data_IF_954517289266
#
_entry.id   IF_954517289266
#
_cell.length_a   1.000
_cell.length_b   1.000
_cell.length_c   1.000
_cell.angle_alpha   90.00
_cell.angle_beta   90.00
_cell.angle_gamma   90.00
#
_symmetry.space_group_name_H-M   'P 1'
#
loop_
_entity.id
_entity.type
_entity.pdbx_description
1 polymer ?
#
# COMPACT_ATOMS: atom_id res chain seq x y z
N UNK A 1 55.94 26.56 17.15
CA UNK A 1 54.42 27.17 16.04
C UNK A 1 53.56 25.84 15.72
N UNK A 2 52.91 25.27 16.36
CA UNK A 2 51.69 23.58 15.95
C UNK A 2 51.11 24.56 15.79
N UNK A 3 50.50 24.38 14.12
CA UNK A 3 49.22 24.52 13.89
C UNK A 3 47.95 23.15 13.92
N UNK A 4 46.96 23.33 14.56
CA UNK A 4 46.35 22.30 14.94
C UNK A 4 44.91 22.69 13.54
N UNK A 5 45.47 21.92 12.99
CA UNK A 5 44.20 21.39 12.39
C UNK A 5 42.86 21.41 12.53
N UNK A 6 41.69 21.90 12.29
CA UNK A 6 40.54 21.95 12.72
C UNK A 6 40.08 20.63 11.65
N UNK A 7 39.43 19.74 12.53
CA UNK A 7 38.50 18.40 12.36
C UNK A 7 37.50 19.13 11.96
N UNK A 8 36.70 19.20 10.83
CA UNK A 8 35.15 19.91 10.50
C UNK A 8 34.13 19.18 11.20
N UNK A 9 33.74 19.60 11.89
CA UNK A 9 32.39 18.46 12.28
C UNK A 9 31.31 18.43 11.09
N UNK A 10 31.10 17.27 10.88
CA UNK A 10 30.64 16.34 9.50
C UNK A 10 30.16 14.78 10.27
N UNK A 11 30.31 14.64 11.29
CA UNK A 11 30.18 13.08 12.03
C UNK A 11 29.48 13.10 12.49
N UNK A 12 27.74 13.84 13.08
CA UNK A 12 27.17 13.03 13.58
C UNK A 12 25.93 12.73 12.84
N UNK A 13 26.09 11.88 12.43
CA UNK A 13 24.88 10.90 11.61
C UNK A 13 24.98 10.20 12.53
N UNK A 14 23.39 10.14 12.97
CA UNK A 14 22.54 9.64 13.92
C UNK A 14 22.82 8.04 14.13
N UNK A 15 23.91 7.23 15.02
CA UNK A 15 23.67 5.81 15.25
C UNK A 15 22.09 5.38 15.46
N UNK A 16 21.41 6.41 15.84
CA UNK A 16 20.18 5.81 16.54
C UNK A 16 19.11 5.55 15.27
N UNK A 17 19.19 5.69 14.04
CA UNK A 17 18.38 5.53 13.27
C UNK A 17 18.74 4.95 11.93
N UNK A 18 19.78 4.08 12.05
CA UNK A 18 20.33 3.14 10.94
C UNK A 18 19.36 2.33 9.86
N UNK A 19 18.43 1.55 10.72
CA UNK A 19 17.60 1.21 10.54
C UNK A 19 16.20 1.83 9.51
N UNK A 20 16.34 3.09 10.10
CA UNK A 20 15.53 4.02 9.32
C UNK A 20 15.40 4.35 7.49
N UNK A 21 17.42 4.95 7.62
CA UNK A 21 17.83 5.43 6.92
C UNK A 21 18.13 4.38 5.97
N UNK A 22 18.30 2.69 6.30
CA UNK A 22 18.24 2.19 5.01
C UNK A 22 17.11 1.86 4.55
N UNK A 23 16.27 1.77 5.37
CA UNK A 23 14.30 1.66 4.80
C UNK A 23 13.85 2.67 4.36
N UNK A 24 14.19 3.82 4.19
CA UNK A 24 14.19 5.10 3.39
C UNK A 24 14.81 4.86 1.64
N UNK A 25 16.15 4.87 1.85
CA UNK A 25 16.54 4.64 0.82
C UNK A 25 15.98 2.79 -0.51
N UNK A 26 15.59 1.64 0.75
CA UNK A 26 15.12 0.89 0.02
C UNK A 26 13.59 1.15 -0.85
N UNK A 27 12.72 2.05 -0.03
CA UNK A 27 11.82 2.90 -0.67
C UNK A 27 11.84 3.13 -1.60
N UNK A 28 12.78 4.16 -1.67
CA UNK A 28 13.40 5.04 -3.26
C UNK A 28 13.59 4.14 -4.20
N UNK A 29 14.13 2.97 -4.33
CA UNK A 29 14.55 2.08 -4.83
C UNK A 29 13.19 1.38 -5.45
N UNK A 30 12.55 0.97 -4.54
CA UNK A 30 11.33 0.82 -5.03
C UNK A 30 10.42 1.47 -5.67
N UNK A 31 10.40 2.82 -5.00
CA UNK A 31 9.70 3.71 -5.90
C UNK A 31 9.73 3.78 -7.61
N UNK A 32 11.15 3.76 -7.95
CA UNK A 32 11.69 3.54 -9.13
C UNK A 32 11.28 2.55 -10.37
N UNK A 33 12.00 1.36 -9.10
CA UNK A 33 11.83 0.18 -9.96
C UNK A 33 10.83 -1.20 -9.76
N UNK A 34 10.31 -1.00 -8.56
CA UNK A 34 9.54 -1.98 -7.73
C UNK A 34 10.34 -2.76 -7.08
N UNK A 35 9.52 -4.07 -6.81
CA UNK A 35 10.52 -5.08 -5.50
C UNK A 35 11.85 -5.12 -5.97
N UNK A 36 12.03 -5.46 -7.39
CA UNK A 36 13.36 -6.14 -7.98
C UNK A 36 14.47 -4.93 -8.06
N UNK A 37 14.45 -3.80 -7.61
CA UNK A 37 15.40 -2.75 -7.42
C UNK A 37 15.39 -2.88 -6.16
N UNK A 38 14.95 -3.49 -5.57
CA UNK A 38 15.68 -3.65 -4.05
C UNK A 38 16.77 -4.36 -3.53
N UNK A 39 17.71 -3.48 -3.67
CA UNK A 39 18.84 -4.91 -3.41
C UNK A 39 19.77 -4.24 -2.11
N UNK A 40 19.90 -5.16 -0.95
CA UNK A 40 20.81 -4.68 0.13
C UNK A 40 22.11 -4.14 -0.23
N UNK A 41 22.99 -4.30 -1.31
CA UNK A 41 24.02 -4.10 -1.38
C UNK A 41 23.82 -2.38 -1.96
N UNK A 42 22.91 -1.94 -2.95
CA UNK A 42 22.65 -0.92 -3.10
C UNK A 42 22.15 0.38 -2.04
N UNK A 43 21.36 -0.42 -1.01
CA UNK A 43 20.86 0.61 0.06
C UNK A 43 21.79 0.74 1.02
N UNK A 44 22.84 -0.09 1.13
CA UNK A 44 24.15 -0.34 1.72
C UNK A 44 25.10 0.73 1.09
N UNK A 45 25.28 1.04 -0.08
CA UNK A 45 26.17 2.06 -0.82
C UNK A 45 25.41 3.50 -0.60
N UNK A 46 23.78 3.65 -0.41
CA UNK A 46 23.27 4.79 -0.77
C UNK A 46 23.86 5.28 0.85
N UNK A 47 23.44 4.70 1.65
CA UNK A 47 23.29 4.79 3.30
C UNK A 47 24.97 5.38 3.73
N UNK A 48 26.04 5.05 3.09
CA UNK A 48 27.11 4.88 3.45
C UNK A 48 27.83 4.27 4.21
N UNK A 49 26.83 3.04 4.19
CA UNK A 49 27.60 2.08 5.78
C UNK A 49 27.91 0.68 5.24
N UNK A 50 28.95 0.21 5.91
CA UNK A 50 29.47 -1.25 5.59
C UNK A 50 28.71 -2.16 5.83
N UNK A 51 28.57 -3.06 4.91
CA UNK A 51 28.12 -4.60 4.77
C UNK A 51 27.69 -4.82 6.04
N UNK A 52 28.52 -5.29 7.23
CA UNK A 52 28.34 -5.88 8.11
C UNK A 52 26.98 -4.97 9.23
N UNK A 53 27.51 -3.39 9.36
CA UNK A 53 26.34 -2.62 9.77
C UNK A 53 24.98 -3.02 9.31
N UNK A 54 24.53 -3.07 8.05
CA UNK A 54 23.19 -3.06 7.48
C UNK A 54 22.89 -4.37 7.85
N UNK A 55 23.72 -5.70 7.57
CA UNK A 55 22.81 -6.69 7.93
C UNK A 55 22.69 -6.94 9.72
N UNK A 56 23.09 -6.38 10.61
CA UNK A 56 22.20 -6.29 11.91
C UNK A 56 21.11 -5.67 12.11
N UNK A 57 20.46 -5.09 10.80
CA UNK A 57 18.88 -4.18 10.73
C UNK A 57 18.29 -5.34 10.03
N UNK A 58 18.91 -5.69 9.15
CA UNK A 58 18.13 -6.53 8.08
C UNK A 58 18.71 -7.88 7.37
N UNK A 59 18.50 -8.84 8.05
CA UNK A 59 19.30 -10.22 7.65
C UNK A 59 19.68 -10.76 6.51
N UNK A 60 18.56 -9.86 5.66
CA UNK A 60 19.01 -10.47 3.80
C UNK A 60 18.10 -9.38 3.41
N UNK A 61 17.81 -10.07 1.74
CA UNK A 61 17.07 -9.37 1.35
C UNK A 61 15.48 -9.21 1.20
N UNK A 62 15.05 -10.57 1.91
CA UNK A 62 13.54 -10.80 2.04
C UNK A 62 13.18 -9.86 3.61
N UNK A 63 14.27 -9.80 4.08
CA UNK A 63 13.75 -9.12 5.38
C UNK A 63 13.39 -7.62 5.04
N UNK A 64 14.54 -6.77 4.30
CA UNK A 64 14.66 -5.53 3.84
C UNK A 64 13.17 -5.71 3.18
N UNK A 65 13.25 -6.17 2.21
CA UNK A 65 11.98 -6.32 1.20
C UNK A 65 10.10 -6.37 1.66
N UNK A 66 10.53 -7.16 3.02
CA UNK A 66 9.22 -7.52 3.95
C UNK A 66 9.08 -5.70 4.60
N UNK A 67 10.02 -5.56 4.99
CA UNK A 67 9.64 -3.94 5.87
C UNK A 67 9.33 -2.83 4.35
N UNK A 68 9.98 -2.76 3.40
CA UNK A 68 9.51 -1.81 2.37
C UNK A 68 7.83 -2.42 1.84
N UNK A 69 7.57 -3.56 1.78
CA UNK A 69 5.90 -4.46 1.65
C UNK A 69 5.26 -3.46 2.83
N UNK A 70 5.43 -3.61 4.31
CA UNK A 70 5.08 -3.11 5.35
C UNK A 70 4.67 -1.29 5.19
N UNK A 71 5.56 -0.28 4.69
CA UNK A 71 5.67 0.70 4.50
C UNK A 71 4.94 0.76 3.20
N UNK A 72 4.42 0.34 2.06
CA UNK A 72 3.58 0.68 1.00
C UNK A 72 2.58 0.10 1.13
N UNK A 73 2.39 -0.69 2.03
CA UNK A 73 0.49 -1.71 2.24
C UNK A 73 0.34 -0.02 3.47
N UNK A 74 0.75 1.06 4.41
CA UNK A 74 0.79 1.89 5.07
C UNK A 74 0.97 2.47 4.53
N UNK A 75 0.96 2.79 3.17
CA UNK A 75 0.38 4.46 2.33
C UNK A 75 0.07 3.95 1.61
N UNK A 76 -0.73 2.66 1.65
CA UNK A 76 -1.99 2.66 0.92
C UNK A 76 -3.07 2.64 1.48
N UNK A 77 -3.38 1.80 2.79
CA UNK A 77 -4.01 2.56 3.67
C UNK A 77 -4.42 4.07 3.76
N UNK A 78 -3.48 4.71 3.49
CA UNK A 78 -3.21 6.26 3.96
C UNK A 78 -4.22 6.66 3.27
N UNK A 79 -3.87 6.30 2.06
CA UNK A 79 -4.52 7.18 0.59
C UNK A 79 -6.20 6.68 0.39
N UNK A 80 -6.56 5.17 1.17
CA UNK A 80 -8.04 4.53 1.16
C UNK A 80 -8.37 5.79 2.63
N UNK A 81 -7.86 6.03 3.48
CA UNK A 81 -8.64 6.57 4.43
C UNK A 81 -8.32 8.15 4.18
N UNK A 82 -7.68 8.40 3.42
CA UNK A 82 -7.50 9.58 3.06
C UNK A 82 -8.97 10.47 1.81
N UNK A 83 -9.27 9.33 0.99
CA UNK A 83 -10.81 9.38 0.61
C UNK A 83 -11.94 9.12 1.23
N UNK A 84 -12.02 8.35 2.75
CA UNK A 84 -12.88 8.25 3.18
C UNK A 84 -13.75 8.94 3.95
N UNK A 85 -12.07 9.78 4.65
CA UNK A 85 -12.65 11.64 4.98
C UNK A 85 -12.87 12.32 4.65
N UNK A 86 -12.83 12.32 3.37
CA UNK A 86 -13.42 13.46 2.17
C UNK A 86 -14.56 13.06 2.18
N UNK A 87 -15.46 12.02 2.02
CA UNK A 87 -17.04 11.50 2.38
C UNK A 87 -17.84 12.53 2.69
N UNK A 88 -18.53 13.23 2.20
CA UNK A 88 -19.60 13.92 3.43
C UNK A 88 -20.79 13.37 3.97
N UNK A 89 -20.60 13.54 4.91
CA UNK A 89 -21.60 13.25 6.07
C UNK A 89 -23.12 13.42 5.58
N UNK A 90 -23.48 13.95 4.60
CA UNK A 90 -24.74 13.92 4.22
C UNK A 90 -25.63 12.76 3.52
N UNK A 91 -26.90 12.85 3.48
CA UNK A 91 -27.32 11.87 2.80
C UNK A 91 -28.25 10.67 4.14
N UNK A 92 -28.60 9.88 3.24
CA UNK A 92 -29.32 8.72 3.89
C UNK A 92 -27.63 7.60 4.68
N UNK A 93 -27.96 7.28 4.96
CA UNK A 93 -26.71 6.04 5.83
C UNK A 93 -26.70 4.98 4.99
N UNK A 94 -27.71 4.39 3.95
CA UNK A 94 -27.51 3.46 2.69
C UNK A 94 -26.95 4.34 1.92
N UNK A 95 -26.90 5.79 1.29
CA UNK A 95 -26.21 6.31 0.57
C UNK A 95 -24.60 6.43 1.05
N UNK A 96 -24.32 6.58 2.28
CA UNK A 96 -23.22 6.82 2.66
C UNK A 96 -21.67 5.78 2.84
N UNK A 97 -22.75 4.86 3.04
CA UNK A 97 -22.24 3.54 3.21
C UNK A 97 -21.87 2.91 1.49
N UNK A 98 -22.52 3.28 0.33
CA UNK A 98 -22.25 3.17 -0.99
C UNK A 98 -20.86 3.94 -1.24
N UNK A 99 -20.95 5.37 -1.17
CA UNK A 99 -20.06 6.29 -1.18
C UNK A 99 -18.81 5.96 -0.64
N UNK A 100 -19.25 5.58 0.47
CA UNK A 100 -17.51 5.02 1.38
C UNK A 100 -16.84 4.35 0.73
N UNK A 101 -17.64 2.87 -0.19
CA UNK A 101 -17.41 1.44 -0.12
C UNK A 101 -16.38 2.63 -1.80
N UNK A 102 -17.09 3.25 -2.51
CA UNK A 102 -16.41 3.56 -3.97
C UNK A 102 -15.31 4.40 -3.54
N UNK A 103 -15.35 5.28 -1.81
CA UNK A 103 -14.17 6.53 -1.96
C UNK A 103 -12.89 5.48 -1.45
N UNK A 104 -13.36 4.35 -1.26
CA UNK A 104 -11.96 2.76 -0.18
C UNK A 104 -11.40 2.65 -2.12
N UNK A 105 -12.54 2.17 -2.72
CA UNK A 105 -11.92 1.95 -4.05
C UNK A 105 -10.94 2.83 -4.84
N UNK A 106 -11.77 3.72 -4.65
CA UNK A 106 -10.65 4.90 -5.40
C UNK A 106 -9.61 5.42 -5.08
N UNK A 107 -9.38 5.45 -3.41
CA UNK A 107 -8.17 5.34 -2.66
C UNK A 107 -7.26 4.39 -2.95
N UNK A 108 -7.08 3.30 -3.45
CA UNK A 108 -6.86 1.73 -3.58
C UNK A 108 -5.89 2.62 -5.06
N UNK A 109 -7.18 2.51 -5.93
CA UNK A 109 -6.72 2.75 -7.69
C UNK A 109 -5.38 4.31 -7.71
N UNK A 110 -6.03 5.40 -7.16
CA UNK A 110 -5.20 6.57 -6.87
C UNK A 110 -4.06 6.43 -6.26
N UNK A 111 -3.58 5.22 -5.57
CA UNK A 111 -2.55 4.86 -4.94
C UNK A 111 -1.90 4.13 -5.96
N UNK A 112 -2.16 3.10 -6.53
CA UNK A 112 -1.62 2.69 -7.45
C UNK A 112 -1.07 3.05 -8.95
N UNK A 113 -1.73 4.40 -8.97
CA UNK A 113 -1.19 5.35 -10.07
C UNK A 113 -0.23 5.90 -9.72
N UNK A 114 -0.37 6.73 -8.75
CA UNK A 114 0.48 7.43 -8.26
C UNK A 114 1.89 6.65 -8.16
N UNK A 115 2.01 5.91 -7.57
CA UNK A 115 2.65 4.98 -6.51
C UNK A 115 3.08 3.50 -7.17
N UNK A 116 3.44 3.34 -8.64
CA UNK A 116 3.27 2.81 -9.13
C UNK A 116 4.85 1.61 -8.70
N UNK A 117 5.35 2.02 -8.37
CA UNK A 117 6.46 0.82 -8.10
C UNK A 117 6.46 0.21 -6.29
N UNK A 118 5.81 1.13 -5.53
CA UNK A 118 5.43 0.46 -4.34
C UNK A 118 4.26 0.00 -4.60
N UNK A 119 3.07 0.36 -4.97
CA UNK A 119 1.81 -0.90 -5.49
C UNK A 119 2.41 -2.11 -6.05
N UNK A 120 3.35 -1.97 -6.73
CA UNK A 120 4.02 -4.00 -6.85
C UNK A 120 4.55 -4.10 -5.97
N UNK A 121 5.43 -3.46 -5.42
CA UNK A 121 5.98 -4.12 -3.88
C UNK A 121 5.05 -4.39 -2.45
N UNK A 122 4.12 -3.75 -2.56
CA UNK A 122 3.08 -4.40 -1.38
C UNK A 122 2.18 -5.78 -1.63
N UNK A 123 2.55 -6.40 -3.12
CA UNK A 123 2.10 -7.31 -3.94
C UNK A 123 2.62 -8.08 -4.30
N UNK A 124 4.28 -7.89 -4.19
CA UNK A 124 4.97 -8.85 -4.19
C UNK A 124 5.01 -9.93 -3.69
N UNK A 125 5.07 -11.28 -4.46
CA UNK A 125 5.29 -12.76 -3.32
C UNK A 125 6.67 -12.35 -2.48
N UNK A 126 6.98 -12.11 -1.69
CA UNK A 126 7.91 -12.46 -0.63
C UNK A 126 8.29 -14.32 -0.58
N UNK A 127 9.53 -14.54 -1.07
CA UNK A 127 9.56 -16.10 -1.16
C UNK A 127 9.62 -16.29 0.20
N UNK A 128 9.46 -15.52 1.43
CA UNK A 128 8.76 -16.21 2.89
C UNK A 128 7.28 -16.80 3.01
N UNK A 129 6.61 -17.24 1.60
CA UNK A 129 5.36 -17.94 1.81
C UNK A 129 4.73 -17.01 3.11
N UNK A 130 4.35 -16.27 2.83
CA UNK A 130 2.77 -15.51 3.41
C UNK A 130 2.33 -15.53 2.05
N UNK A 131 1.11 -16.64 2.44
CA UNK A 131 0.22 -17.25 1.83
C UNK A 131 -0.68 -16.31 1.58
N UNK A 132 -1.80 -16.26 0.58
CA UNK A 132 -2.73 -15.27 0.73
C UNK A 132 -3.87 -15.34 1.17
N UNK A 133 -4.18 -16.67 2.04
CA UNK A 133 -4.86 -17.31 2.70
C UNK A 133 -4.43 -16.58 4.06
N UNK A 134 -3.41 -16.42 4.52
CA UNK A 134 -3.06 -16.03 5.58
C UNK A 134 -3.30 -14.49 5.94
N UNK A 135 -3.64 -13.56 5.04
CA UNK A 135 -3.89 -12.12 4.66
C UNK A 135 -4.82 -11.57 5.34
N UNK A 136 -5.97 -12.92 5.48
CA UNK A 136 -7.18 -13.15 5.95
C UNK A 136 -7.19 -13.24 7.53
N UNK A 137 -6.49 -14.31 7.99
CA UNK A 137 -6.13 -14.47 9.30
C UNK A 137 -5.36 -13.54 9.98
N UNK A 138 -4.04 -12.80 8.87
CA UNK A 138 -3.70 -11.68 9.57
C UNK A 138 -4.12 -10.22 10.04
N UNK A 139 -5.05 -9.62 8.74
CA UNK A 139 -6.40 -8.95 8.69
C UNK A 139 -6.83 -9.18 9.93
N UNK A 140 -7.56 -10.18 10.40
CA UNK A 140 -7.80 -10.93 11.23
C UNK A 140 -7.47 -10.71 12.83
N UNK A 141 -6.41 -11.00 13.05
CA UNK A 141 -5.43 -11.32 14.35
C UNK A 141 -4.38 -10.29 14.78
N UNK A 142 -3.60 -9.45 14.09
CA UNK A 142 -2.37 -8.83 14.46
C UNK A 142 -2.18 -7.58 13.96
N UNK A 143 -3.18 -7.41 12.43
CA UNK A 143 -2.60 -6.21 11.88
C UNK A 143 -3.52 -5.16 12.40
N UNK A 144 -2.99 -3.90 12.50
CA UNK A 144 -4.02 -2.70 13.25
C UNK A 144 -5.11 -2.38 12.40
N UNK A 145 -5.76 -1.51 12.59
CA UNK A 145 -6.98 -0.98 12.24
C UNK A 145 -6.50 -0.30 11.13
N UNK A 146 -5.07 -0.56 10.55
CA UNK A 146 -4.90 0.81 9.87
C UNK A 146 -4.51 -0.17 8.34
N UNK A 147 -5.04 -1.74 8.36
CA UNK A 147 -4.48 -2.29 7.27
C UNK A 147 -5.66 -2.01 5.65
N UNK A 148 -4.87 -1.64 4.62
CA UNK A 148 -5.75 -2.27 3.86
C UNK A 148 -6.89 -2.97 3.61
N UNK A 149 -6.86 -4.12 3.76
CA UNK A 149 -8.10 -4.90 3.46
C UNK A 149 -8.86 -4.99 4.54
N UNK A 150 -8.44 -4.26 5.47
CA UNK A 150 -9.57 -4.40 7.28
C UNK A 150 -10.38 -3.31 6.98
N UNK A 151 -9.56 -1.98 6.39
CA UNK A 151 -10.60 -0.54 5.41
C UNK A 151 -11.92 -1.10 4.90
N UNK A 152 -11.39 -1.99 3.86
CA UNK A 152 -12.27 -2.73 2.90
C UNK A 152 -13.29 -3.47 3.76
N UNK A 153 -12.83 -4.13 4.37
CA UNK A 153 -13.57 -4.97 5.18
C UNK A 153 -14.69 -4.34 6.04
N UNK A 154 -14.34 -3.07 7.05
CA UNK A 154 -15.14 -2.38 7.83
C UNK A 154 -16.44 -1.70 6.85
N UNK A 155 -15.85 -0.89 5.56
CA UNK A 155 -16.66 -0.89 4.63
C UNK A 155 -17.86 -1.38 4.29
N UNK A 156 -17.31 -2.57 3.60
CA UNK A 156 -18.75 -3.40 3.67
C UNK A 156 -19.73 -3.67 4.61
N UNK A 157 -18.94 -3.80 5.75
CA UNK A 157 -19.93 -4.13 7.19
C UNK A 157 -20.28 -3.03 7.30
N UNK A 158 -20.27 -1.75 7.00
CA UNK A 158 -20.85 -1.07 6.85
C UNK A 158 -22.36 -0.70 5.81
N UNK A 159 -22.14 -1.20 5.38
CA UNK A 159 -23.54 -1.48 3.84
C UNK A 159 -24.12 -2.51 4.73
N UNK A 160 -23.86 -3.94 5.24
CA UNK A 160 -24.38 -4.56 5.75
C UNK A 160 -25.18 -3.83 6.60
N UNK A 161 -24.60 -2.64 8.12
CA UNK A 161 -25.20 -2.61 9.04
C UNK A 161 -26.24 -1.38 8.47
N UNK A 162 -25.62 -1.06 7.18
CA UNK A 162 -27.40 0.22 6.35
C UNK A 162 -28.10 0.01 5.90
N UNK A 163 -28.39 -1.66 5.86
CA UNK A 163 -29.07 -2.59 4.60
C UNK A 163 -29.42 -2.27 3.39
N UNK A 164 -28.04 -1.94 3.06
CA UNK A 164 -27.89 -2.23 1.37
C UNK A 164 -27.26 -3.66 0.63
N UNK A 165 -26.41 -4.31 1.77
CA UNK A 165 -26.36 -5.80 1.87
C UNK A 165 -26.89 -6.60 2.56
N UNK A 166 -27.27 -7.51 2.08
CA UNK A 166 -28.02 -8.58 2.64
C UNK A 166 -26.51 -9.57 3.75
N UNK A 167 -26.61 -9.95 4.97
CA UNK A 167 -25.97 -10.93 5.42
C UNK A 167 -25.60 -11.79 4.81
N UNK A 168 -26.29 -12.44 3.97
CA UNK A 168 -25.76 -13.72 3.58
C UNK A 168 -25.15 -13.62 2.26
N UNK A 169 -25.14 -12.50 1.55
CA UNK A 169 -24.03 -12.21 0.12
C UNK A 169 -22.86 -11.16 0.76
N UNK A 170 -22.69 -10.87 2.46
CA UNK A 170 -21.73 -10.56 2.51
C UNK A 170 -20.25 -11.86 2.65
N UNK A 171 -20.58 -12.74 2.57
CA UNK A 171 -19.10 -13.58 2.38
C UNK A 171 -18.51 -13.54 0.86
N UNK A 172 -17.13 -13.79 0.96
CA UNK A 172 -16.55 -13.27 -0.44
C UNK A 172 -16.60 -12.28 -1.29
N UNK A 173 -17.44 -10.90 -0.75
CA UNK A 173 -17.33 -9.80 -1.42
C UNK A 173 -16.09 -8.98 -0.97
N UNK A 174 -15.38 -8.75 -0.12
CA UNK A 174 -14.01 -8.30 0.17
C UNK A 174 -13.14 -9.16 -1.00
N UNK A 175 -13.16 -10.02 -0.93
CA UNK A 175 -12.21 -10.70 -2.11
C UNK A 175 -12.84 -10.14 -3.59
N UNK A 176 -13.51 -10.11 -3.99
CA UNK A 176 -14.24 -10.17 -5.12
C UNK A 176 -14.06 -8.75 -5.36
N UNK A 177 -14.53 -7.53 -4.43
CA UNK A 177 -14.27 -6.18 -4.78
C UNK A 177 -12.79 -5.79 -4.94
N UNK A 178 -12.03 -6.13 -3.89
CA UNK A 178 -10.56 -6.58 -3.84
C UNK A 178 -9.72 -6.73 -5.20
N UNK A 179 -9.95 -7.95 -5.41
CA UNK A 179 -9.67 -8.20 -7.22
C UNK A 179 -9.84 -7.59 -8.44
N UNK A 180 -11.23 -7.22 -8.04
CA UNK A 180 -11.91 -6.21 -9.13
C UNK A 180 -10.78 -4.62 -9.08
N UNK A 181 -10.57 -4.19 -8.30
CA UNK A 181 -9.93 -3.07 -7.98
C UNK A 181 -8.44 -3.05 -8.11
N UNK A 182 -7.98 -4.29 -7.76
CA UNK A 182 -6.65 -4.33 -8.13
C UNK A 182 -6.23 -5.40 -9.67
N UNK A 183 -7.06 -6.12 -10.23
CA UNK A 183 -7.01 -6.05 -11.33
C UNK A 183 -7.00 -5.22 -12.52
N UNK A 184 -8.27 -3.70 -12.16
CA UNK A 184 -8.06 -2.58 -13.09
C UNK A 184 -6.67 -1.76 -12.87
N UNK A 185 -5.77 -1.97 -11.43
CA UNK A 185 -4.97 -1.13 -11.24
C UNK A 185 -3.96 -1.45 -12.37
N UNK A 186 -3.41 -2.96 -12.09
CA UNK A 186 -2.49 -3.71 -12.71
C UNK A 186 -2.91 -3.66 -13.96
N UNK A 187 -4.10 -3.62 -14.52
CA UNK A 187 -4.22 -3.26 -16.07
C UNK A 187 -3.51 -2.23 -16.83
N UNK A 188 -4.00 -0.94 -15.58
CA UNK A 188 -3.75 0.76 -15.73
C UNK A 188 -2.02 0.95 -15.65
N UNK A 189 -1.42 0.22 -14.92
CA UNK A 189 0.26 -0.04 -14.62
C UNK A 189 1.16 -0.76 -15.46
N UNK A 190 0.70 -2.25 -15.97
CA UNK A 190 1.08 -2.98 -16.63
C UNK A 190 0.48 -3.26 -17.49
N UNK A 191 -0.56 -3.13 -17.92
CA UNK A 191 -1.30 -4.24 -18.51
C UNK A 191 -1.66 -3.00 -20.23
N UNK A 192 -2.79 -3.54 -21.20
CA UNK A 192 -3.13 -2.82 -22.44
C UNK A 192 -3.84 -1.43 -21.93
N UNK A 193 -4.07 -1.15 -20.95
CA UNK A 193 -5.16 -0.13 -20.69
C UNK A 193 -3.71 1.07 -19.99
N UNK A 194 -2.72 0.73 -20.39
CA UNK A 194 -1.09 1.82 -19.32
C UNK A 194 -1.17 3.37 -20.36
N UNK A 195 -1.38 2.79 -21.46
CA UNK A 195 -1.00 4.46 -22.39
C UNK A 195 -2.53 4.94 -22.55
N UNK A 196 -3.67 4.46 -21.36
CA UNK A 196 -4.90 5.78 -21.25
C UNK A 196 -4.52 6.56 -21.23
N UNK A 197 -5.48 7.67 -20.97
CA UNK A 197 -4.77 9.31 -20.73
C UNK A 197 -5.90 9.22 -19.14
N UNK A 198 -5.80 10.24 -18.47
CA UNK A 198 -5.99 10.26 -17.01
C UNK A 198 -8.15 10.03 -17.02
N UNK A 199 -8.46 11.29 -18.12
CA UNK A 199 -9.76 11.23 -18.18
C UNK A 199 -10.61 9.64 -18.29
N UNK A 200 -9.71 8.94 -19.22
CA UNK A 200 -10.19 7.96 -19.74
C UNK A 200 -9.99 6.47 -18.34
N UNK A 201 -8.59 6.73 -18.12
CA UNK A 201 -8.99 5.96 -16.59
C UNK A 201 -10.07 6.27 -15.44
N UNK A 202 -10.04 7.70 -15.28
CA UNK A 202 -10.77 7.95 -14.04
C UNK A 202 -12.12 7.58 -14.65
N UNK A 203 -12.60 7.47 -15.97
CA UNK A 203 -13.85 6.68 -16.79
C UNK A 203 -14.08 5.09 -16.38
N UNK A 204 -13.22 4.46 -16.40
CA UNK A 204 -13.17 3.17 -16.67
C UNK A 204 -13.24 3.05 -15.14
N UNK A 205 -12.40 3.65 -13.84
CA UNK A 205 -12.52 3.27 -12.53
C UNK A 205 -13.65 3.59 -11.81
N UNK A 206 -14.73 5.02 -12.62
CA UNK A 206 -16.29 5.28 -12.10
C UNK A 206 -17.20 4.15 -12.22
N UNK A 207 -17.02 3.20 -13.71
CA UNK A 207 -17.92 2.56 -14.34
C UNK A 207 -17.59 0.99 -13.54
N UNK A 208 -16.34 0.46 -12.89
CA UNK A 208 -15.82 -0.03 -12.31
C UNK A 208 -16.77 -0.30 -10.51
N UNK A 209 -16.21 0.93 -10.09
CA UNK A 209 -16.71 1.13 -8.52
C UNK A 209 -18.41 1.50 -8.65
N UNK A 210 -18.82 1.74 -9.66
CA UNK A 210 -20.75 1.58 -10.20
C UNK A 210 -21.12 0.55 -10.12
N UNK A 211 -19.97 -0.09 -11.39
CA UNK A 211 -21.08 -1.93 -10.85
C UNK A 211 -20.62 -2.49 -9.62
N UNK A 212 -19.74 -2.42 -9.25
CA UNK A 212 -19.71 -3.12 -7.77
C UNK A 212 -20.54 -2.51 -6.80
N UNK A 213 -21.15 -1.23 -6.83
CA UNK A 213 -21.73 -0.99 -5.48
C UNK A 213 -23.28 -1.20 -6.67
N UNK A 214 -23.80 -1.44 -7.38
CA UNK A 214 -25.05 -2.28 -8.21
C UNK A 214 -25.44 -3.42 -7.71
N UNK A 215 -23.88 -4.22 -8.08
CA UNK A 215 -24.09 -5.70 -7.74
C UNK A 215 -24.05 -6.04 -5.83
N UNK A 216 -24.09 -5.16 -5.19
CA UNK A 216 -24.61 -5.33 -3.97
C UNK A 216 -26.32 -5.18 -3.80
N UNK A 217 -27.07 -4.75 -4.75
CA UNK A 217 -28.40 -4.68 -4.14
C UNK A 217 -29.18 -6.03 -4.93
#
# INVERSE_FOLDING_TARGET
MTTRRSRTATDTYHHGNLRQALLDHAVELARTGGPDAVVLRDVQRMAGVSNSAAYRHYSDRGALLGAVTEYAESRLADAMVARLNAVPEKGTKAKRAVDRLRATGQGYIDFALAEPGLFRTAFAHTETGRDTHDRREIAKSEVGEHHPFQILMRTIDDLVAAGVLSPDRRDGLDEAAWAAVHGLSTLFIDGPLSEADAQRKQLITDRLLDAIAVGLR
#
